data_IF_767188301853
#
_entry.id   IF_767188301853
#
_cell.length_a   1.000
_cell.length_b   1.000
_cell.length_c   1.000
_cell.angle_alpha   90.00
_cell.angle_beta   90.00
_cell.angle_gamma   90.00
#
_symmetry.space_group_name_H-M   'P 1'
#
loop_
_entity.id
_entity.type
_entity.pdbx_description
1 polymer ?
#
# COMPACT_ATOMS: atom_id res chain seq x y z
N UNK A 1 -9.65 6.46 -20.64
CA UNK A 1 -8.15 6.95 -21.54
C UNK A 1 -8.33 6.68 -23.05
N UNK A 2 -7.95 7.74 -24.06
CA UNK A 2 -7.67 7.30 -25.32
C UNK A 2 -6.62 6.32 -25.73
N UNK A 3 -6.20 5.17 -26.89
CA UNK A 3 -5.23 4.42 -26.91
C UNK A 3 -4.11 5.39 -26.63
N UNK A 4 -2.71 4.83 -26.30
CA UNK A 4 -1.44 5.25 -26.74
C UNK A 4 -1.06 4.55 -27.71
N UNK A 5 0.14 5.75 -28.37
CA UNK A 5 0.53 5.01 -29.84
C UNK A 5 1.19 3.82 -29.03
N UNK A 6 1.11 2.31 -30.19
CA UNK A 6 1.97 1.61 -29.97
C UNK A 6 1.42 0.62 -28.38
N UNK A 7 0.40 1.27 -28.23
CA UNK A 7 -0.38 0.01 -27.31
C UNK A 7 -1.57 -1.04 -27.86
N UNK A 8 -0.92 -2.14 -27.72
CA UNK A 8 -1.65 -3.30 -28.10
C UNK A 8 -3.03 -3.28 -27.11
N UNK A 9 -3.88 -4.20 -28.44
CA UNK A 9 -5.06 -4.47 -27.34
C UNK A 9 -5.42 -5.65 -27.05
N UNK A 10 -4.35 -5.73 -25.75
CA UNK A 10 -4.69 -6.77 -24.71
C UNK A 10 -5.83 -6.91 -23.82
N UNK A 11 -6.35 -7.70 -23.77
CA UNK A 11 -7.83 -8.34 -22.92
C UNK A 11 -7.00 -8.45 -21.40
N UNK A 12 -7.73 -8.26 -20.33
CA UNK A 12 -8.08 -9.37 -18.75
C UNK A 12 -8.89 -10.46 -19.00
N UNK A 13 -7.18 -11.48 -18.60
CA UNK A 13 -8.11 -12.89 -18.93
C UNK A 13 -8.38 -13.13 -17.45
N UNK A 14 -9.70 -14.36 -17.88
CA UNK A 14 -9.75 -15.32 -17.17
C UNK A 14 -8.88 -15.79 -15.53
N UNK A 15 -8.10 -15.55 -15.90
CA UNK A 15 -6.75 -15.66 -15.05
C UNK A 15 -6.71 -14.39 -13.85
N UNK A 16 -6.68 -13.16 -15.00
CA UNK A 16 -6.69 -11.93 -14.11
C UNK A 16 -7.90 -12.01 -13.17
N UNK A 17 -9.16 -12.17 -13.61
CA UNK A 17 -10.44 -11.78 -13.47
C UNK A 17 -11.07 -12.72 -12.34
N UNK A 18 -10.06 -13.92 -12.17
CA UNK A 18 -9.59 -14.93 -10.92
C UNK A 18 -9.43 -14.13 -10.00
N UNK A 19 -8.18 -14.01 -9.68
CA UNK A 19 -6.63 -13.46 -9.08
C UNK A 19 -7.40 -11.99 -8.51
N UNK A 20 -8.39 -10.96 -9.44
CA UNK A 20 -8.79 -10.28 -8.89
C UNK A 20 -9.99 -10.66 -8.10
N UNK A 21 -10.88 -11.28 -8.07
CA UNK A 21 -12.18 -11.74 -7.71
C UNK A 21 -11.45 -12.63 -6.03
N UNK A 22 -10.45 -13.00 -6.24
CA UNK A 22 -9.98 -13.99 -4.83
C UNK A 22 -9.46 -12.69 -3.82
N UNK A 23 -8.80 -11.66 -4.38
CA UNK A 23 -8.41 -10.83 -3.80
C UNK A 23 -9.10 -9.62 -3.50
N UNK A 24 -10.50 -9.41 -4.01
CA UNK A 24 -11.38 -8.55 -3.31
C UNK A 24 -12.35 -9.60 -2.22
N UNK A 25 -12.40 -10.39 -2.82
CA UNK A 25 -13.17 -11.30 -1.23
C UNK A 25 -12.36 -11.44 0.07
N UNK A 26 -10.85 -11.40 -0.39
CA UNK A 26 -9.81 -11.23 1.30
C UNK A 26 -10.06 -10.03 1.65
N UNK A 27 -10.23 -9.09 0.94
CA UNK A 27 -10.13 -7.82 0.98
C UNK A 27 -11.08 -7.14 1.91
N UNK A 28 -12.70 -7.71 1.41
CA UNK A 28 -13.71 -7.86 2.11
C UNK A 28 -13.83 -8.46 3.72
N UNK A 29 -13.21 -9.46 3.90
CA UNK A 29 -12.80 -10.42 5.11
C UNK A 29 -11.71 -10.00 5.86
N UNK A 30 -11.09 -8.98 5.59
CA UNK A 30 -10.33 -8.03 6.21
C UNK A 30 -10.78 -7.34 6.58
N UNK A 31 -11.85 -6.26 5.98
CA UNK A 31 -12.66 -5.10 6.27
C UNK A 31 -13.47 -5.57 7.50
N UNK A 32 -14.32 -6.74 7.08
CA UNK A 32 -15.50 -7.81 8.08
C UNK A 32 -15.00 -7.67 9.50
N UNK A 33 -13.63 -8.56 9.55
CA UNK A 33 -12.45 -8.57 10.84
C UNK A 33 -12.54 -7.68 11.54
N UNK A 34 -12.37 -6.28 10.68
CA UNK A 34 -11.99 -5.25 11.43
C UNK A 34 -12.88 -4.80 12.18
N UNK A 35 -14.40 -5.06 11.68
CA UNK A 35 -15.46 -4.70 12.13
C UNK A 35 -15.96 -5.62 13.44
N UNK A 36 -15.55 -6.70 13.41
CA UNK A 36 -15.95 -8.12 14.23
C UNK A 36 -14.76 -8.14 15.20
N UNK A 37 -13.82 -6.98 15.28
CA UNK A 37 -13.24 -7.34 16.70
C UNK A 37 -13.72 -7.04 18.08
N UNK A 38 -13.85 -8.19 18.73
CA UNK A 38 -14.01 -7.86 20.95
C UNK A 38 -13.06 -7.43 21.06
N UNK A 39 -14.04 -6.09 21.96
CA UNK A 39 -13.11 -4.83 22.40
C UNK A 39 -12.87 -3.82 21.19
N UNK A 40 -13.08 -2.74 21.33
CA UNK A 40 -13.37 -1.26 21.40
C UNK A 40 -11.71 -1.10 22.08
N UNK A 41 -10.29 -0.99 21.82
CA UNK A 41 -9.86 -0.16 22.16
C UNK A 41 -10.12 1.06 21.26
N UNK A 42 -11.13 1.74 21.46
CA UNK A 42 -11.61 3.20 20.93
C UNK A 42 -10.00 3.56 20.26
N UNK A 43 -9.98 3.70 19.37
CA UNK A 43 -9.22 4.71 18.48
C UNK A 43 -9.00 6.04 19.33
N UNK A 44 -8.41 7.21 19.36
CA UNK A 44 -8.62 8.21 19.80
C UNK A 44 -8.83 8.48 18.64
N UNK A 45 -9.58 9.89 18.76
CA UNK A 45 -10.83 10.32 17.40
C UNK A 45 -9.50 10.76 16.46
N UNK A 46 -9.44 10.52 15.11
CA UNK A 46 -8.72 11.41 14.25
C UNK A 46 -8.81 12.89 14.34
N UNK A 47 -7.64 13.44 15.08
CA UNK A 47 -7.51 14.67 16.13
C UNK A 47 -7.39 14.52 17.49
N UNK A 48 -7.49 13.55 18.17
CA UNK A 48 -7.95 13.50 19.71
C UNK A 48 -6.04 13.29 19.57
N UNK A 49 -5.64 12.69 19.15
CA UNK A 49 -4.39 11.72 19.32
C UNK A 49 -3.36 13.70 18.31
N UNK A 50 -3.61 14.08 17.00
CA UNK A 50 -3.32 15.09 16.84
C UNK A 50 -3.36 16.12 17.60
N UNK A 51 -4.67 16.33 18.16
CA UNK A 51 -4.86 17.61 19.55
C UNK A 51 -3.81 17.46 20.63
N UNK A 52 -4.13 16.28 21.00
CA UNK A 52 -3.17 16.05 22.12
C UNK A 52 -1.79 15.53 21.42
N UNK A 53 -1.26 16.08 20.51
CA UNK A 53 -0.03 15.58 20.06
C UNK A 53 -0.42 17.59 19.62
N UNK A 54 -0.75 18.10 19.34
CA UNK A 54 -0.81 19.51 19.35
C UNK A 54 -0.61 19.97 20.66
N UNK A 55 -1.49 19.73 21.70
CA UNK A 55 -1.80 20.24 22.73
C UNK A 55 -0.54 20.23 23.76
N UNK A 56 0.01 18.92 23.60
CA UNK A 56 1.34 18.65 23.97
C UNK A 56 2.51 18.94 23.41
N UNK A 57 2.31 19.28 22.03
CA UNK A 57 3.24 20.36 21.37
C UNK A 57 3.19 21.87 21.08
N UNK A 58 1.95 22.06 22.14
CA UNK A 58 2.15 23.31 22.73
C UNK A 58 2.71 23.63 24.24
N UNK A 59 1.91 22.49 24.88
CA UNK A 59 2.88 22.55 25.83
C UNK A 59 4.53 22.15 26.21
N UNK A 60 4.22 20.83 25.06
CA UNK A 60 6.34 20.79 24.88
C UNK A 60 6.68 22.14 23.91
N UNK A 61 6.44 23.15 23.24
CA UNK A 61 6.67 24.37 22.60
C UNK A 61 6.82 25.61 23.61
N UNK A 62 5.92 25.70 24.89
CA UNK A 62 5.97 26.35 25.91
C UNK A 62 7.32 26.41 26.67
N UNK A 63 7.53 24.80 27.01
CA UNK A 63 8.19 24.33 28.10
C UNK A 63 9.52 24.40 26.84
N UNK A 64 10.13 24.22 25.45
CA UNK A 64 11.17 24.12 24.87
C UNK A 64 11.64 25.59 24.81
N UNK A 65 10.57 26.69 25.24
CA UNK A 65 10.92 27.87 24.79
C UNK A 65 11.46 28.27 25.89
N UNK A 66 11.64 27.53 27.22
CA UNK A 66 12.08 28.01 28.24
C UNK A 66 13.31 26.84 28.53
N UNK A 67 13.77 25.98 27.52
CA UNK A 67 15.17 25.04 27.52
C UNK A 67 15.60 24.81 26.12
N UNK A 68 16.37 25.79 25.62
CA UNK A 68 17.15 25.57 24.30
C UNK A 68 18.29 23.87 24.46
N UNK A 69 18.31 23.29 23.49
CA UNK A 69 19.23 22.52 22.54
C UNK A 69 19.41 21.29 23.11
N UNK A 70 19.06 20.22 22.65
CA UNK A 70 20.10 19.11 22.55
C UNK A 70 18.64 17.66 21.99
N UNK A 71 17.60 17.84 22.55
CA UNK A 71 16.80 16.13 23.21
C UNK A 71 15.26 16.08 21.39
N UNK A 72 15.95 16.30 20.27
CA UNK A 72 14.90 15.99 19.40
C UNK A 72 14.97 14.92 18.40
N UNK A 73 16.12 14.25 18.84
CA UNK A 73 16.22 13.17 18.42
C UNK A 73 16.12 12.07 18.48
N UNK A 74 16.23 11.68 19.80
CA UNK A 74 16.12 11.23 20.92
C UNK A 74 14.54 10.42 20.85
N UNK A 75 13.47 11.16 20.74
CA UNK A 75 12.20 10.86 20.69
C UNK A 75 11.31 10.37 19.09
N UNK A 76 12.21 10.48 18.50
CA UNK A 76 11.93 10.55 16.82
C UNK A 76 13.16 8.98 16.90
N UNK A 77 13.57 8.70 17.60
CA UNK A 77 14.42 6.95 18.02
C UNK A 77 13.77 6.31 18.44
N UNK A 78 13.08 6.91 19.98
CA UNK A 78 12.16 5.95 21.04
C UNK A 78 10.76 5.77 20.18
N UNK A 79 10.30 6.35 18.79
CA UNK A 79 9.18 6.18 18.39
C UNK A 79 9.20 4.87 17.22
N UNK A 80 10.21 5.14 16.47
CA UNK A 80 10.93 4.20 15.60
C UNK A 80 11.74 2.72 16.35
N UNK A 81 12.10 2.89 17.51
CA UNK A 81 11.98 2.01 18.05
C UNK A 81 10.83 1.63 19.30
N UNK A 82 9.96 1.84 19.02
CA UNK A 82 8.69 1.61 19.98
C UNK A 82 7.63 0.49 18.73
N UNK A 83 7.86 1.09 17.13
CA UNK A 83 7.44 0.71 16.39
C UNK A 83 8.65 -0.95 15.56
N UNK A 84 9.72 -0.74 15.90
CA UNK A 84 10.89 -1.67 15.19
C UNK A 84 11.07 -2.50 17.10
N UNK A 85 11.06 -2.44 18.37
CA UNK A 85 10.69 -3.53 19.59
C UNK A 85 9.68 -4.22 19.19
N UNK A 86 8.88 -4.46 18.86
CA UNK A 86 7.82 -5.18 18.31
C UNK A 86 8.73 -6.06 17.55
N UNK A 87 9.86 -6.84 17.86
CA UNK A 87 10.29 -8.03 17.50
C UNK A 87 9.35 -9.15 16.77
N UNK A 88 8.67 -8.58 16.15
CA UNK A 88 7.35 -9.47 15.65
C UNK A 88 7.99 -9.64 14.40
N UNK A 89 8.17 -10.52 13.84
CA UNK A 89 8.53 -12.07 13.23
C UNK A 89 7.65 -11.93 12.03
N UNK A 90 6.75 -10.66 11.08
CA UNK A 90 6.22 -10.55 10.05
C UNK A 90 5.78 -11.31 9.17
N UNK A 91 6.95 -12.58 9.38
CA UNK A 91 7.17 -13.67 7.93
C UNK A 91 6.69 -14.87 8.73
N UNK A 92 6.64 -14.90 10.34
CA UNK A 92 6.37 -15.93 10.79
C UNK A 92 4.96 -16.43 11.44
N UNK A 93 4.33 -15.50 10.85
CA UNK A 93 3.00 -15.27 11.41
C UNK A 93 2.16 -16.47 10.11
N UNK A 94 1.44 -17.60 10.61
CA UNK A 94 0.67 -18.41 9.46
C UNK A 94 -0.80 -17.62 9.39
N UNK A 95 -1.45 -16.98 10.41
CA UNK A 95 -2.36 -16.37 9.90
C UNK A 95 -2.48 -14.72 10.20
N UNK A 96 -2.61 -13.53 9.45
CA UNK A 96 -2.43 -12.50 9.13
C UNK A 96 -3.67 -11.87 9.87
N UNK A 97 -5.20 -12.65 10.47
CA UNK A 97 -5.73 -12.65 11.15
C UNK A 97 -6.22 -12.72 12.46
N UNK A 98 -4.98 -12.43 12.82
CA UNK A 98 -4.97 -13.20 14.18
C UNK A 98 -3.21 -13.54 14.87
N UNK A 99 -2.50 -12.48 14.89
CA UNK A 99 -0.92 -12.34 15.16
C UNK A 99 -1.14 -12.50 16.80
N UNK A 100 -1.96 -12.99 17.57
CA UNK A 100 -2.03 -13.34 18.98
C UNK A 100 -2.91 -12.43 19.47
N UNK A 101 -3.97 -12.86 20.85
CA UNK A 101 -5.02 -12.43 21.12
C UNK A 101 -6.32 -12.09 20.22
N UNK A 102 -6.71 -12.88 19.05
CA UNK A 102 -7.18 -12.16 18.33
C UNK A 102 -7.28 -10.90 17.42
N UNK A 103 -6.05 -10.34 17.54
CA UNK A 103 -5.74 -8.90 16.93
C UNK A 103 -5.12 -9.23 15.66
N UNK A 104 -6.03 -8.82 14.34
CA UNK A 104 -5.04 -8.89 13.21
C UNK A 104 -3.84 -7.82 12.93
N UNK A 105 -3.15 -8.12 11.79
CA UNK A 105 -1.59 -7.48 11.82
C UNK A 105 -2.35 -6.19 11.10
N UNK A 106 -3.28 -6.05 10.58
CA UNK A 106 -3.44 -4.75 10.08
C UNK A 106 -4.64 -4.37 11.09
N UNK A 107 -4.53 -4.31 12.02
CA UNK A 107 -5.66 -3.52 12.82
C UNK A 107 -5.08 -2.20 13.10
N UNK A 108 -4.15 -1.82 12.79
CA UNK A 108 -3.88 -0.03 13.07
C UNK A 108 -3.95 0.11 11.91
N UNK A 109 -4.09 -0.16 10.69
CA UNK A 109 -4.46 0.32 9.10
C UNK A 109 -5.31 1.81 9.52
N UNK A 110 -4.49 2.92 9.00
CA UNK A 110 -5.46 4.11 8.27
C UNK A 110 -6.05 3.69 7.25
N UNK A 111 -6.49 4.67 6.76
CA UNK A 111 -6.96 5.34 5.40
C UNK A 111 -6.00 4.55 4.12
N UNK A 112 -4.65 5.14 4.55
CA UNK A 112 -3.29 5.42 3.57
C UNK A 112 -3.17 3.97 3.32
N UNK A 113 -2.96 3.34 4.25
CA UNK A 113 -2.43 2.05 4.24
C UNK A 113 -3.10 1.29 3.64
N UNK A 114 -4.10 0.92 3.94
CA UNK A 114 -5.43 0.22 2.77
C UNK A 114 -5.25 0.81 1.28
N UNK A 115 -4.98 2.18 1.36
CA UNK A 115 -4.73 2.43 -0.17
C UNK A 115 -3.70 2.10 -0.67
N UNK A 116 -2.93 2.15 -0.51
CA UNK A 116 -1.10 1.29 -0.49
C UNK A 116 -1.21 -0.10 -0.82
N UNK A 117 -2.12 -0.62 0.42
CA UNK A 117 -1.94 -2.11 0.03
C UNK A 117 -2.68 -2.47 -1.13
N UNK A 118 -3.37 -1.70 -1.46
CA UNK A 118 -4.78 -2.16 -2.82
C UNK A 118 -4.37 -1.56 -3.95
N UNK A 119 -3.28 -0.79 -4.24
CA UNK A 119 -2.11 0.12 -4.91
C UNK A 119 -1.24 -1.28 -5.25
N UNK A 120 -0.33 -1.42 -4.22
CA UNK A 120 0.57 -2.32 -4.28
C UNK A 120 0.49 -3.56 -5.06
N UNK A 121 -1.20 -4.06 -4.50
CA UNK A 121 -1.41 -5.56 -5.30
C UNK A 121 -1.93 -5.31 -6.61
N UNK A 122 -2.59 -4.14 -6.97
CA UNK A 122 -3.56 -4.00 -8.38
C UNK A 122 -2.02 -3.80 -9.12
N UNK A 123 -0.97 -3.11 -9.21
CA UNK A 123 0.10 -3.03 -9.93
C UNK A 123 0.56 -4.02 -10.27
N UNK A 124 1.05 -5.08 -8.75
CA UNK A 124 1.72 -6.20 -9.16
C UNK A 124 0.98 -7.33 -9.49
N UNK A 125 -0.71 -7.73 -9.95
CA UNK A 125 -1.19 -8.23 -10.74
C UNK A 125 -1.31 -7.38 -12.04
N UNK A 126 -1.75 -6.26 -12.17
CA UNK A 126 -1.58 -5.83 -13.64
C UNK A 126 -0.29 -6.06 -14.50
N UNK A 127 0.99 -6.22 -13.87
CA UNK A 127 1.85 -6.34 -14.21
C UNK A 127 1.88 -7.89 -14.98
N UNK A 128 1.70 -8.48 -14.26
CA UNK A 128 1.80 -9.98 -14.19
C UNK A 128 0.72 -10.45 -15.56
N UNK A 129 -0.78 -10.06 -15.35
CA UNK A 129 -1.69 -10.17 -16.18
C UNK A 129 -1.40 -9.70 -17.79
N UNK A 130 -0.98 -8.67 -17.80
CA UNK A 130 -0.38 -8.33 -19.26
C UNK A 130 0.79 -9.21 -19.97
N UNK A 131 1.47 -9.43 -18.98
CA UNK A 131 2.53 -10.39 -19.79
C UNK A 131 2.19 -11.63 -19.83
N UNK A 132 1.01 -12.17 -19.13
CA UNK A 132 0.09 -13.31 -19.59
C UNK A 132 -0.63 -13.24 -21.25
N UNK A 133 -1.28 -12.20 -20.66
CA UNK A 133 -2.66 -12.06 -21.59
C UNK A 133 -2.00 -10.97 -22.99
N UNK A 134 -1.00 -10.63 -23.31
CA UNK A 134 -0.48 -10.19 -24.64
C UNK A 134 0.33 -11.85 -25.10
N UNK A 135 0.83 -12.79 -24.82
CA UNK A 135 1.12 -13.93 -25.52
C UNK A 135 2.46 -13.81 -25.84
N UNK A 136 3.17 -12.78 -25.74
CA UNK A 136 4.67 -12.45 -26.16
C UNK A 136 5.48 -12.70 -24.80
N UNK A 137 6.27 -13.75 -24.97
CA UNK A 137 7.12 -14.62 -24.01
C UNK A 137 8.28 -13.64 -23.74
N UNK A 138 8.77 -12.33 -24.55
CA UNK A 138 9.45 -11.69 -24.51
C UNK A 138 9.18 -10.55 -24.00
N UNK A 139 7.97 -9.87 -23.19
CA UNK A 139 7.22 -9.14 -22.91
C UNK A 139 8.27 -9.13 -21.17
N UNK A 140 8.52 -8.42 -21.00
CA UNK A 140 9.22 -7.98 -19.63
C UNK A 140 8.38 -7.20 -18.43
N UNK A 141 7.60 -5.99 -19.14
CA UNK A 141 7.07 -4.91 -17.78
C UNK A 141 5.86 -4.17 -19.06
N UNK A 142 5.77 -3.23 -18.01
CA UNK A 142 4.45 -2.01 -19.08
C UNK A 142 5.02 -0.65 -19.27
N UNK A 143 5.33 -0.62 -20.61
CA UNK A 143 5.68 0.53 -20.50
C UNK A 143 4.95 2.09 -19.40
N UNK A 144 6.04 2.72 -18.38
CA UNK A 144 5.16 3.97 -17.70
C UNK A 144 4.44 4.73 -18.05
N UNK A 145 4.37 5.21 -19.26
CA UNK A 145 3.35 6.23 -19.98
C UNK A 145 2.08 5.10 -20.66
N UNK A 146 1.87 4.05 -20.20
CA UNK A 146 0.94 3.09 -20.61
C UNK A 146 0.13 2.65 -19.51
N UNK A 147 0.52 2.92 -18.05
CA UNK A 147 0.72 2.38 -16.68
C UNK A 147 -0.99 3.05 -16.43
N UNK A 148 -1.35 4.29 -16.56
CA UNK A 148 -2.64 4.57 -16.56
C UNK A 148 -3.47 4.44 -17.88
N UNK A 149 -3.42 3.84 -18.45
CA UNK A 149 -4.60 3.14 -19.46
C UNK A 149 -4.67 1.33 -19.36
N UNK A 150 -3.64 1.04 -18.99
CA UNK A 150 -4.06 -0.56 -18.65
C UNK A 150 -4.58 -0.66 -17.75
N UNK A 151 -4.37 0.29 -16.58
CA UNK A 151 -4.76 0.46 -15.43
C UNK A 151 -6.22 0.32 -15.31
N UNK A 152 -7.11 1.78 -16.18
CA UNK A 152 -8.22 1.40 -16.85
C UNK A 152 -8.55 0.38 -17.42
N UNK A 153 -7.82 0.10 -18.26
CA UNK A 153 -8.55 -1.04 -19.02
C UNK A 153 -8.60 -2.85 -18.27
N UNK A 154 -8.36 -2.95 -17.31
CA UNK A 154 -8.55 -3.60 -16.75
C UNK A 154 -9.01 -3.78 -14.94
N UNK A 155 -9.16 -2.82 -14.41
CA UNK A 155 -10.07 -2.18 -13.54
C UNK A 155 -11.18 -1.54 -13.71
N UNK A 156 -11.19 -0.94 -14.55
CA UNK A 156 -12.32 -0.10 -15.18
C UNK A 156 -12.47 1.21 -13.86
N UNK A 157 -11.33 1.38 -13.70
CA UNK A 157 -10.73 2.18 -12.40
C UNK A 157 -10.11 3.46 -13.12
N UNK A 158 -9.53 4.87 -12.98
CA UNK A 158 -8.99 5.61 -13.26
C UNK A 158 -7.71 5.69 -11.98
N UNK A 159 -6.55 5.88 -12.60
CA UNK A 159 -5.28 5.72 -11.84
C UNK A 159 -4.99 7.20 -11.50
N UNK A 160 -4.89 7.60 -10.40
CA UNK A 160 -4.67 9.41 -10.24
C UNK A 160 -4.01 9.44 -9.04
N UNK A 161 -2.52 9.69 -9.67
CA UNK A 161 -1.73 9.87 -8.59
C UNK A 161 -1.75 10.65 -7.52
N UNK A 162 -2.48 12.00 -7.21
CA UNK A 162 -3.21 13.27 -6.72
C UNK A 162 -3.15 12.91 -5.33
N UNK A 163 -4.48 11.95 -5.33
CA UNK A 163 -4.95 10.86 -4.54
C UNK A 163 -4.25 10.27 -3.37
N UNK A 164 -2.72 9.71 -3.97
CA UNK A 164 -1.56 9.47 -3.05
C UNK A 164 -0.62 10.79 -2.65
N UNK A 165 -0.97 12.02 -2.82
CA UNK A 165 -0.33 13.19 -2.76
C UNK A 165 0.82 13.35 -3.44
N UNK A 166 1.17 12.52 -4.49
CA UNK A 166 1.99 12.72 -5.59
C UNK A 166 1.54 13.09 -7.51
N UNK A 167 2.55 13.92 -7.80
CA UNK A 167 2.02 14.53 -9.24
C UNK A 167 2.11 13.35 -10.05
N UNK A 168 2.54 12.04 -10.06
CA UNK A 168 3.41 11.52 -11.66
C UNK A 168 3.42 10.08 -11.07
N UNK A 169 2.77 9.60 -12.32
CA UNK A 169 3.35 7.81 -12.51
C UNK A 169 4.53 7.30 -11.98
N UNK A 170 5.16 7.88 -12.20
CA UNK A 170 7.08 7.90 -11.53
C UNK A 170 7.33 7.32 -9.98
N UNK A 171 6.45 9.22 -9.68
CA UNK A 171 6.45 9.10 -8.08
C UNK A 171 5.69 8.01 -7.51
N UNK A 172 4.61 8.02 -7.97
CA UNK A 172 3.11 7.02 -7.41
C UNK A 172 3.69 5.12 -6.84
N UNK A 173 4.50 5.09 -8.08
CA UNK A 173 5.71 4.03 -8.26
C UNK A 173 6.47 3.61 -7.10
N UNK A 174 7.05 5.03 -6.70
CA UNK A 174 8.20 5.24 -5.67
C UNK A 174 7.56 5.10 -4.47
N UNK A 175 6.78 5.24 -3.95
CA UNK A 175 5.61 4.44 -2.53
C UNK A 175 5.39 3.19 -3.05
N UNK A 176 5.34 2.89 -3.98
CA UNK A 176 5.75 0.99 -3.40
C UNK A 176 6.14 0.12 -4.24
N UNK A 177 8.12 0.76 -4.29
CA UNK A 177 9.27 0.22 -4.89
C UNK A 177 9.42 -1.02 -4.88
N UNK A 178 9.05 -1.72 -3.63
CA UNK A 178 9.39 -3.48 -3.07
C UNK A 178 8.09 -3.88 -3.90
N UNK A 179 7.50 -3.39 -4.44
CA UNK A 179 6.14 -4.45 -5.77
C UNK A 179 6.26 -3.70 -6.98
N UNK A 180 7.05 -3.13 -7.56
CA UNK A 180 6.87 -2.73 -8.35
C UNK A 180 7.98 -1.39 -8.98
N UNK A 181 9.14 -2.00 -10.04
CA UNK A 181 9.95 -0.91 -10.28
C UNK A 181 9.95 -0.23 -11.32
N UNK A 182 10.75 0.59 -11.69
CA UNK A 182 10.66 1.15 -13.31
C UNK A 182 11.71 0.92 -14.01
N UNK A 183 12.06 -0.41 -14.43
CA UNK A 183 13.63 -0.83 -14.76
C UNK A 183 13.47 -0.76 -16.72
N UNK A 184 14.39 -0.29 -16.94
CA UNK A 184 14.91 0.49 -18.62
C UNK A 184 13.24 1.52 -18.86
N UNK A 185 12.85 2.18 -18.24
CA UNK A 185 11.47 2.70 -18.96
C UNK A 185 10.17 2.00 -19.02
N UNK A 186 10.17 0.39 -18.69
CA UNK A 186 9.13 -0.40 -17.86
C UNK A 186 9.02 -0.53 -16.61
N UNK A 187 7.15 -0.63 -16.03
CA UNK A 187 6.90 -1.08 -14.61
C UNK A 187 7.68 -2.70 -14.92
N UNK A 188 8.36 -3.07 -13.79
CA UNK A 188 7.97 -4.19 -13.73
C UNK A 188 8.23 -5.26 -12.42
N UNK A 189 7.49 -6.10 -11.98
CA UNK A 189 7.55 -6.73 -10.56
C UNK A 189 8.18 -7.10 -10.12
N UNK A 190 8.74 -6.38 -9.08
CA UNK A 190 9.58 -6.86 -8.10
C UNK A 190 9.50 -8.14 -7.19
N UNK A 191 8.45 -8.59 -7.54
CA UNK A 191 7.79 -9.91 -6.84
C UNK A 191 7.18 -11.15 -7.81
N UNK A 192 7.73 -12.68 -7.43
CA UNK A 192 7.05 -13.11 -8.62
C UNK A 192 5.35 -13.36 -8.55
N UNK A 193 5.23 -13.71 -9.71
CA UNK A 193 3.51 -14.18 -9.99
C UNK A 193 2.77 -14.84 -8.88
N UNK A 194 3.41 -15.70 -8.16
CA UNK A 194 2.97 -16.87 -7.40
C UNK A 194 4.03 -16.74 -5.76
N UNK A 195 4.06 -15.68 -5.78
CA UNK A 195 4.41 -15.56 -4.27
C UNK A 195 3.13 -15.65 -3.03
N UNK A 196 2.89 -15.80 -2.16
CA UNK A 196 2.31 -15.94 -1.45
C UNK A 196 1.80 -14.30 -0.92
N UNK A 197 0.83 -13.75 -1.40
CA UNK A 197 0.55 -12.53 -0.36
C UNK A 197 0.45 -12.68 0.87
#
# INVERSE_FOLDING_TARGET
>A
PARPAGAEEVQPSDWFRARWREWQRELQAWHLRLIERPGKRARPEPGAEARAEAEAAAEAEAEASEREDDDGDALMEELEDEILDRDTDVFGFRDVCDVGAGEPLFACFAFEDWALLGLRFEVHLLVHALRRDSGDPKRRGLPLEHLAYYYYRYYRKPLNPRSYGVDGAAELLGLIGESAAVVAGAVESQVADDAPA
#
